data_IF_634956391911
#
_entry.id   IF_634956391911
#
_cell.length_a   1.000
_cell.length_b   1.000
_cell.length_c   1.000
_cell.angle_alpha   90.00
_cell.angle_beta   90.00
_cell.angle_gamma   90.00
#
_symmetry.space_group_name_H-M   'P 1'
#
loop_
_entity.id
_entity.type
_entity.pdbx_description
1 polymer ?
#
# COMPACT_ATOMS: atom_id res chain seq x y z
N UNK A 1 7.40 -3.95 8.86
CA UNK A 1 8.34 -2.60 7.87
C UNK A 1 7.21 -2.01 6.83
N UNK A 2 5.77 -1.18 6.63
CA UNK A 2 5.40 -0.78 5.96
C UNK A 2 5.64 -0.36 4.60
N UNK A 3 5.94 -0.18 3.57
CA UNK A 3 6.22 -0.02 2.08
C UNK A 3 5.52 1.44 1.73
N UNK A 4 6.41 2.06 2.58
CA UNK A 4 5.99 3.69 2.24
C UNK A 4 5.58 4.49 0.80
N UNK A 5 6.85 3.57 -0.04
CA UNK A 5 6.76 4.34 -0.84
C UNK A 5 5.63 4.02 -2.13
N UNK A 6 4.87 2.23 -1.53
CA UNK A 6 3.52 1.85 -2.31
C UNK A 6 2.57 2.30 -1.69
N UNK A 7 2.56 2.80 -0.37
CA UNK A 7 1.27 3.23 0.49
C UNK A 7 1.22 4.94 -0.62
N UNK A 8 2.48 5.87 -0.49
CA UNK A 8 2.27 6.59 -1.67
C UNK A 8 2.06 7.01 -2.60
N UNK A 9 2.04 5.49 -3.32
CA UNK A 9 1.28 6.06 -5.43
C UNK A 9 0.27 5.28 -5.10
N UNK A 10 -0.30 4.51 -3.96
CA UNK A 10 -1.78 4.62 -3.75
C UNK A 10 -2.67 5.09 -3.22
N UNK A 11 -2.15 6.18 -2.23
CA UNK A 11 -3.12 6.96 -1.76
C UNK A 11 -3.59 7.98 -2.84
N UNK A 12 -3.30 8.75 -3.43
CA UNK A 12 -3.99 9.88 -4.17
C UNK A 12 -5.17 8.90 -5.11
N UNK A 13 -5.10 7.63 -5.27
CA UNK A 13 -5.88 6.76 -6.15
C UNK A 13 -7.16 6.10 -5.52
N UNK A 14 -6.88 5.78 -4.23
CA UNK A 14 -7.24 4.31 -3.71
C UNK A 14 -7.82 4.93 -2.04
N UNK A 15 -7.20 5.85 -1.60
CA UNK A 15 -7.48 6.75 -0.26
C UNK A 15 -6.67 5.85 0.79
N UNK A 16 -6.66 6.19 2.42
CA UNK A 16 -5.73 6.03 3.37
C UNK A 16 -5.79 4.48 3.07
N UNK A 17 -7.36 4.14 3.48
CA UNK A 17 -7.81 3.03 3.99
C UNK A 17 -7.08 1.53 2.77
N UNK A 18 -7.78 1.97 1.77
CA UNK A 18 -7.38 0.83 0.92
C UNK A 18 -5.83 1.13 0.65
N UNK A 19 -5.08 2.09 0.35
CA UNK A 19 -3.51 2.33 0.24
C UNK A 19 -2.95 1.38 1.29
N UNK A 20 -3.44 1.31 2.61
CA UNK A 20 -2.71 0.85 3.45
C UNK A 20 -2.77 -0.71 3.72
N UNK A 21 -4.00 -1.50 3.02
CA UNK A 21 -4.16 -2.79 3.07
C UNK A 21 -3.24 -3.49 1.88
N UNK A 22 -3.25 -2.36 0.54
CA UNK A 22 -2.71 -2.97 -0.53
C UNK A 22 -0.96 -2.84 -0.19
N UNK A 23 -0.63 -1.76 0.23
CA UNK A 23 0.75 -1.29 0.67
C UNK A 23 1.26 -2.56 1.78
N UNK A 24 0.65 -3.11 2.53
CA UNK A 24 0.56 -4.05 3.61
C UNK A 24 0.47 -5.98 2.99
N UNK A 25 -0.16 -5.61 1.82
CA UNK A 25 -0.30 -7.07 0.99
C UNK A 25 0.92 -7.65 -0.04
N UNK A 26 1.14 -6.49 -0.81
CA UNK A 26 2.04 -6.41 -1.89
C UNK A 26 3.54 -6.28 -0.74
N UNK A 27 4.24 -6.36 0.28
CA UNK A 27 4.87 -6.51 0.95
C UNK A 27 4.79 -8.14 1.50
N UNK A 28 3.89 -8.39 2.18
CA UNK A 28 4.20 -9.84 2.70
C UNK A 28 3.99 -11.01 1.39
N UNK A 29 2.99 -10.63 0.66
CA UNK A 29 2.96 -11.56 -0.49
C UNK A 29 3.18 -10.33 -1.92
N UNK A 30 4.17 -10.30 -2.45
CA UNK A 30 4.33 -10.03 -4.11
C UNK A 30 3.93 -11.50 -4.58
N UNK A 31 2.78 -10.95 -5.33
CA UNK A 31 2.80 -12.02 -6.37
C UNK A 31 2.92 -11.14 -7.76
#
# INVERSE_FOLDING_TARGET
MMSYLLYDVLLPQLGHDVASYWAHLLVIAPI
#
